data_IF_058107386278
#
_entry.id   IF_058107386278
#
_cell.length_a   1.000
_cell.length_b   1.000
_cell.length_c   1.000
_cell.angle_alpha   90.00
_cell.angle_beta   90.00
_cell.angle_gamma   90.00
#
_symmetry.space_group_name_H-M   'P 1'
#
loop_
_entity.id
_entity.type
_entity.pdbx_description
1 polymer ?
#
# COMPACT_ATOMS: atom_id res chain seq x y z
N UNK A 1 -6.59 7.49 26.07
CA UNK A 1 -5.43 7.51 27.72
C UNK A 1 -4.45 7.22 26.75
N UNK A 2 -3.02 8.79 27.12
CA UNK A 2 -1.63 8.85 26.45
C UNK A 2 -0.69 7.20 26.87
N UNK A 3 -0.19 7.13 25.45
CA UNK A 3 0.47 6.22 25.12
C UNK A 3 2.20 6.37 25.65
N UNK A 4 2.09 7.84 26.35
CA UNK A 4 3.30 8.04 26.94
C UNK A 4 3.48 8.25 28.38
N UNK A 5 4.13 7.52 29.57
CA UNK A 5 4.06 8.23 30.68
C UNK A 5 4.22 8.99 31.16
N UNK A 6 3.46 9.68 31.61
CA UNK A 6 4.09 11.32 32.85
C UNK A 6 5.84 11.87 33.30
N UNK A 7 6.52 10.25 33.82
CA UNK A 7 7.65 10.74 33.67
C UNK A 7 8.10 9.17 33.47
N UNK A 8 9.52 9.28 33.79
CA UNK A 8 10.72 8.36 33.24
C UNK A 8 11.26 8.52 32.03
N UNK A 9 11.62 6.96 31.64
CA UNK A 9 12.69 6.70 29.83
C UNK A 9 11.66 7.54 29.38
N UNK A 10 10.71 6.63 28.72
CA UNK A 10 9.72 6.95 27.57
C UNK A 10 9.63 8.46 27.83
N UNK A 11 8.69 8.83 28.72
CA UNK A 11 8.65 10.32 28.31
C UNK A 11 10.06 11.34 28.24
N UNK A 12 11.37 10.85 29.12
CA UNK A 12 12.71 11.68 28.29
C UNK A 12 12.59 11.64 26.91
N UNK A 13 12.25 10.22 26.56
CA UNK A 13 12.92 9.94 25.06
C UNK A 13 12.00 10.72 24.14
N UNK A 14 10.25 10.87 24.59
CA UNK A 14 9.28 11.49 23.99
C UNK A 14 9.83 13.18 23.92
N UNK A 15 9.92 13.48 24.82
CA UNK A 15 10.64 14.44 24.68
C UNK A 15 11.76 15.07 23.81
N UNK A 16 12.89 14.28 23.30
CA UNK A 16 13.84 14.39 22.76
C UNK A 16 13.72 13.83 21.53
N UNK A 17 12.74 13.44 21.14
CA UNK A 17 12.01 13.38 19.67
C UNK A 17 11.75 14.04 18.90
N UNK A 18 11.14 14.88 20.02
CA UNK A 18 10.53 16.25 19.54
C UNK A 18 11.66 17.15 18.75
N UNK A 19 12.62 17.49 19.18
CA UNK A 19 14.00 18.09 18.68
C UNK A 19 14.22 17.85 16.81
N UNK A 20 13.44 17.38 16.10
CA UNK A 20 13.72 16.89 14.68
C UNK A 20 14.86 16.39 14.41
N UNK A 21 15.17 14.94 14.94
CA UNK A 21 16.15 14.56 14.45
C UNK A 21 16.36 12.78 14.44
N UNK A 22 16.08 12.21 13.78
CA UNK A 22 15.71 11.38 13.19
C UNK A 22 16.05 9.63 13.86
N UNK A 23 17.40 9.64 14.79
CA UNK A 23 17.77 8.57 15.24
C UNK A 23 17.02 8.78 16.89
N UNK A 24 16.41 10.06 17.03
CA UNK A 24 16.29 10.23 18.58
C UNK A 24 14.56 9.65 18.42
N UNK A 25 14.00 9.93 17.35
CA UNK A 25 12.90 9.56 16.94
C UNK A 25 12.15 7.88 16.50
N UNK A 26 13.62 7.26 16.36
CA UNK A 26 13.89 6.01 16.30
C UNK A 26 13.65 5.55 17.33
N UNK A 27 14.91 6.25 18.29
CA UNK A 27 15.21 5.23 19.61
C UNK A 27 13.66 5.53 20.24
N UNK A 28 13.01 6.56 20.27
CA UNK A 28 11.62 6.79 20.74
C UNK A 28 10.91 5.34 20.98
N UNK A 29 10.49 5.43 19.46
CA UNK A 29 9.58 4.13 18.99
C UNK A 29 10.34 2.65 19.39
N UNK A 30 11.26 2.65 18.99
CA UNK A 30 11.73 1.32 19.29
C UNK A 30 11.77 0.92 21.11
N UNK A 31 11.72 1.68 21.73
CA UNK A 31 11.91 1.57 23.54
C UNK A 31 10.30 1.47 23.43
N UNK A 32 9.35 2.35 22.87
CA UNK A 32 7.75 1.90 22.99
C UNK A 32 7.27 0.81 22.73
N UNK A 33 7.88 0.03 21.09
CA UNK A 33 7.80 -0.91 21.05
C UNK A 33 8.01 -2.59 21.64
N UNK A 34 9.24 -2.06 22.28
CA UNK A 34 9.96 -3.44 23.22
C UNK A 34 8.89 -3.41 24.68
N UNK A 35 8.31 -2.11 24.86
CA UNK A 35 6.95 -2.36 26.15
C UNK A 35 6.27 -2.60 25.58
N UNK A 36 5.42 -2.18 24.34
CA UNK A 36 4.43 -2.67 23.75
C UNK A 36 4.54 -4.37 24.02
N UNK A 37 5.49 -4.81 23.36
CA UNK A 37 5.50 -6.09 23.14
C UNK A 37 6.32 -6.77 24.45
N UNK A 38 6.47 -6.64 25.47
CA UNK A 38 7.35 -7.10 26.23
C UNK A 38 7.21 -8.89 26.93
N UNK A 39 6.25 -9.64 26.05
CA UNK A 39 5.83 -10.90 26.34
C UNK A 39 6.84 -11.77 25.62
N UNK A 40 7.27 -13.02 26.34
CA UNK A 40 8.57 -13.81 25.51
C UNK A 40 8.26 -14.45 24.60
N UNK A 41 7.10 -14.15 23.91
CA UNK A 41 6.35 -14.69 22.64
C UNK A 41 6.41 -13.71 21.50
N UNK A 42 7.27 -12.44 21.81
CA UNK A 42 7.53 -11.45 21.08
C UNK A 42 8.80 -11.09 20.88
N UNK A 43 9.28 -10.51 19.87
CA UNK A 43 10.43 -10.23 19.58
C UNK A 43 10.44 -8.42 18.83
N UNK A 44 10.99 -7.45 18.98
CA UNK A 44 11.39 -6.50 18.37
C UNK A 44 12.73 -6.75 17.61
N UNK A 45 12.67 -6.56 16.44
CA UNK A 45 14.04 -6.35 15.90
C UNK A 45 14.09 -5.13 14.92
N UNK A 46 15.40 -4.71 14.76
CA UNK A 46 15.38 -2.86 14.25
C UNK A 46 16.30 -3.30 13.04
N UNK A 47 16.33 -2.99 11.87
CA UNK A 47 17.28 -2.91 10.78
C UNK A 47 16.84 -4.00 10.05
N UNK A 48 15.78 -5.03 9.78
CA UNK A 48 16.13 -6.23 9.39
C UNK A 48 15.47 -5.92 7.84
N UNK A 49 16.05 -6.68 7.33
CA UNK A 49 15.75 -7.01 5.33
C UNK A 49 14.21 -7.37 5.33
N UNK A 50 13.27 -7.34 5.24
CA UNK A 50 11.93 -7.23 4.89
C UNK A 50 11.81 -9.09 3.73
N UNK A 51 13.01 -9.22 2.95
CA UNK A 51 13.34 -10.37 2.39
C UNK A 51 14.42 -10.58 2.43
N UNK A 52 14.96 -11.38 0.62
CA UNK A 52 16.20 -11.55 1.49
C UNK A 52 17.08 -10.50 0.45
N UNK A 53 16.71 -9.37 0.15
CA UNK A 53 17.50 -8.10 -0.58
C UNK A 53 18.32 -7.51 0.90
N UNK A 54 18.98 -6.62 0.31
CA UNK A 54 19.68 -5.65 0.78
C UNK A 54 19.16 -4.57 1.61
N UNK A 55 17.68 -4.52 1.31
CA UNK A 55 16.83 -3.61 1.70
C UNK A 55 16.69 -3.51 3.41
N UNK A 56 16.56 -2.69 4.43
CA UNK A 56 16.25 -2.59 5.78
C UNK A 56 14.41 -1.79 5.99
N UNK A 57 14.19 -2.55 6.66
CA UNK A 57 12.99 -1.86 7.47
C UNK A 57 13.38 -1.15 8.89
N UNK A 58 12.47 -0.45 9.40
CA UNK A 58 13.49 0.47 10.17
C UNK A 58 13.14 -0.44 11.65
N UNK A 59 11.90 -1.28 11.51
CA UNK A 59 11.70 -2.22 12.96
C UNK A 59 10.77 -3.15 12.55
N UNK A 60 10.72 -4.53 12.81
CA UNK A 60 9.82 -5.12 13.12
C UNK A 60 9.28 -5.93 14.23
N UNK A 61 8.19 -6.33 14.28
CA UNK A 61 7.90 -7.15 15.80
C UNK A 61 7.28 -8.45 15.10
N UNK A 62 7.92 -9.49 15.48
CA UNK A 62 7.55 -10.72 15.19
C UNK A 62 7.27 -11.68 16.37
N UNK A 63 6.56 -12.81 16.02
CA UNK A 63 5.73 -13.48 17.67
C UNK A 63 6.08 -14.70 17.50
N UNK A 64 6.80 -15.60 17.90
CA UNK A 64 7.01 -16.75 18.64
C UNK A 64 5.65 -17.64 18.44
N UNK A 65 5.56 -19.02 18.01
CA UNK A 65 5.20 -19.71 18.07
C UNK A 65 5.57 -21.17 18.28
N UNK A 66 5.65 -21.08 19.56
CA UNK A 66 6.13 -22.43 20.81
C UNK A 66 5.82 -23.82 19.83
N UNK A 67 4.78 -24.01 19.49
CA UNK A 67 4.09 -25.09 19.02
C UNK A 67 4.43 -25.76 17.75
N UNK A 68 4.90 -25.03 17.20
CA UNK A 68 5.23 -25.57 15.98
C UNK A 68 7.30 -24.50 15.71
N UNK A 69 7.79 -24.06 16.73
CA UNK A 69 8.85 -23.45 16.46
C UNK A 69 9.35 -22.48 15.34
N UNK A 70 8.23 -21.74 15.33
CA UNK A 70 8.63 -20.46 14.31
C UNK A 70 8.53 -19.51 14.30
N UNK A 71 9.00 -18.37 13.93
CA UNK A 71 8.94 -17.08 13.86
C UNK A 71 7.90 -16.53 12.90
N UNK A 72 6.90 -15.23 13.37
CA UNK A 72 6.11 -15.08 12.18
C UNK A 72 6.22 -13.30 12.44
N UNK A 73 6.60 -12.54 11.28
CA UNK A 73 6.10 -11.18 11.38
C UNK A 73 4.91 -10.51 11.69
N UNK A 74 4.09 -9.99 12.75
CA UNK A 74 3.23 -9.46 12.91
C UNK A 74 2.53 -8.36 12.33
N UNK A 75 4.08 -7.19 13.05
CA UNK A 75 4.15 -5.64 12.91
C UNK A 75 4.95 -5.13 11.82
N UNK A 76 4.95 -4.07 10.88
CA UNK A 76 5.94 -3.51 10.36
C UNK A 76 6.28 -2.57 10.61
N UNK A 77 7.13 -1.32 10.92
CA UNK A 77 7.17 -0.39 11.42
C UNK A 77 8.26 0.40 10.21
N UNK A 78 7.42 1.89 9.79
CA UNK A 78 8.63 2.65 9.08
C UNK A 78 8.64 3.99 10.29
N UNK A 79 9.69 4.47 10.28
CA UNK A 79 10.41 5.48 10.95
C UNK A 79 10.35 6.80 10.21
N UNK A 80 10.12 7.58 10.55
CA UNK A 80 9.90 9.33 10.26
C UNK A 80 10.74 9.99 10.99
N UNK A 81 11.65 11.09 10.88
CA UNK A 81 12.08 12.48 11.50
C UNK A 81 10.84 13.16 11.99
N UNK A 82 10.38 13.81 12.05
CA UNK A 82 9.39 14.90 12.63
C UNK A 82 9.13 15.99 11.16
N UNK A 83 10.44 16.23 10.15
CA UNK A 83 10.24 16.96 9.32
C UNK A 83 10.11 16.37 8.00
N UNK A 84 10.11 14.68 8.51
CA UNK A 84 9.98 13.65 7.37
C UNK A 84 8.78 13.70 6.33
N UNK A 85 8.79 13.76 4.84
CA UNK A 85 7.76 13.43 4.35
C UNK A 85 6.44 12.41 4.39
N UNK A 86 5.36 12.07 4.94
CA UNK A 86 4.33 11.49 4.83
C UNK A 86 4.04 10.76 3.95
N UNK A 87 3.97 10.89 2.94
CA UNK A 87 3.56 10.03 1.72
C UNK A 87 5.01 9.19 1.27
N UNK A 88 6.13 9.60 1.50
CA UNK A 88 7.09 8.60 1.20
C UNK A 88 7.25 7.53 2.43
N UNK A 89 7.04 7.65 3.96
CA UNK A 89 7.09 7.14 4.63
C UNK A 89 5.90 5.53 4.45
N UNK A 90 4.76 6.47 4.40
CA UNK A 90 3.75 5.52 4.04
C UNK A 90 3.92 4.65 2.58
N UNK A 91 4.25 5.13 1.37
CA UNK A 91 4.78 4.65 0.05
C UNK A 91 6.11 3.31 0.69
N UNK A 92 6.82 3.52 1.46
CA UNK A 92 8.07 2.79 1.73
C UNK A 92 7.34 1.46 2.85
N UNK A 93 6.40 1.81 3.41
CA UNK A 93 5.35 0.64 4.44
C UNK A 93 5.36 -0.03 3.67
N UNK A 94 3.86 0.51 2.90
CA UNK A 94 3.28 -0.36 1.67
C UNK A 94 4.10 -1.24 1.05
N UNK A 95 5.42 -0.63 0.16
CA UNK A 95 5.99 -1.21 -0.16
C UNK A 95 6.69 -2.32 0.20
N UNK A 96 7.14 -2.14 1.78
CA UNK A 96 7.76 -3.46 2.46
C UNK A 96 6.68 -4.55 2.61
N UNK A 97 5.56 -4.00 3.15
CA UNK A 97 4.51 -5.11 3.48
C UNK A 97 4.30 -5.92 2.49
N UNK A 98 4.31 -5.49 1.05
CA UNK A 98 3.92 -5.78 -0.10
C UNK A 98 4.48 -6.98 0.71
N UNK A 99 5.69 -6.84 -0.25
CA UNK A 99 6.94 -7.43 0.01
C UNK A 99 7.10 -9.17 0.58
N UNK A 100 6.46 -8.23 2.21
CA UNK A 100 6.06 -9.67 3.37
C UNK A 100 5.28 -10.35 2.88
N UNK A 101 3.73 -10.11 2.54
CA UNK A 101 2.98 -10.69 2.60
C UNK A 101 3.17 -12.14 1.62
N UNK A 102 3.97 -11.32 0.32
CA UNK A 102 4.25 -12.17 -0.41
C UNK A 102 5.16 -13.14 -0.14
N UNK A 103 6.53 -13.03 0.44
CA UNK A 103 7.71 -13.64 0.90
C UNK A 103 6.90 -15.03 2.03
N UNK A 104 6.23 -14.48 2.78
CA UNK A 104 6.16 -15.47 3.86
C UNK A 104 4.43 -16.00 3.49
N UNK A 105 3.88 -15.55 2.31
CA UNK A 105 2.59 -16.05 2.44
C UNK A 105 1.38 -15.75 3.28
N UNK A 106 1.44 -14.55 3.34
CA UNK A 106 0.28 -14.24 4.61
C UNK A 106 -1.10 -13.77 3.96
N UNK A 107 -2.03 -13.55 4.68
CA UNK A 107 -3.17 -12.91 4.43
C UNK A 107 -3.30 -11.53 4.25
N UNK A 108 -3.07 -11.19 5.19
CA UNK A 108 -2.29 -9.66 5.61
C UNK A 108 -1.25 -9.40 6.32
N UNK A 109 -0.87 -7.83 7.10
CA UNK A 109 0.23 -7.77 7.95
C UNK A 109 -0.10 -6.05 8.60
N UNK A 110 0.13 -5.82 9.73
CA UNK A 110 -0.26 -4.82 11.04
C UNK A 110 1.25 -4.33 9.93
N UNK A 111 0.76 -2.46 9.95
CA UNK A 111 2.07 -1.76 9.47
C UNK A 111 1.69 -0.48 10.20
N UNK A 112 2.95 0.16 11.12
CA UNK A 112 2.85 1.43 11.21
C UNK A 112 3.54 1.99 10.84
N UNK A 113 3.22 3.66 10.82
CA UNK A 113 4.10 4.64 10.19
C UNK A 113 4.18 5.72 11.35
N UNK A 114 5.66 6.39 11.57
CA UNK A 114 5.47 7.75 12.15
C UNK A 114 6.27 8.70 11.44
N UNK A 115 6.28 9.75 11.99
CA UNK A 115 6.78 11.52 11.77
C UNK A 115 6.98 11.37 13.02
N UNK A 116 8.43 12.06 13.31
CA UNK A 116 8.36 12.28 14.61
C UNK A 116 7.82 11.69 16.05
N UNK A 117 7.18 12.02 16.86
CA UNK A 117 6.22 11.08 18.23
C UNK A 117 5.23 10.70 17.71
N UNK A 118 4.52 11.56 16.08
CA UNK A 118 3.17 11.23 16.03
C UNK A 118 3.25 9.28 15.02
N UNK A 119 1.92 8.79 15.12
CA UNK A 119 1.95 8.00 14.10
C UNK A 119 0.92 7.87 13.69
N UNK A 120 0.40 6.80 12.79
CA UNK A 120 -0.49 6.11 12.17
C UNK A 120 -0.62 4.58 12.22
N UNK A 121 -1.15 3.65 12.08
CA UNK A 121 -1.30 2.37 12.03
C UNK A 121 -2.44 1.87 10.97
N UNK A 122 -2.07 0.39 10.91
CA UNK A 122 -2.47 0.29 9.04
C UNK A 122 -2.45 -0.89 9.11
N UNK A 123 -3.85 -1.79 8.33
CA UNK A 123 -3.68 -3.19 7.86
C UNK A 123 -3.30 -3.25 6.16
N UNK A 124 -2.84 -4.25 5.57
CA UNK A 124 -2.45 -4.22 4.47
C UNK A 124 -3.12 -5.83 3.95
N UNK A 125 -3.15 -5.90 3.49
CA UNK A 125 -4.47 -7.02 3.09
C UNK A 125 -3.73 -8.19 1.62
N UNK A 126 -3.86 -9.06 1.50
CA UNK A 126 -3.52 -9.90 0.09
C UNK A 126 -4.15 -9.66 -0.52
N UNK A 127 -5.41 -9.47 -0.68
CA UNK A 127 -6.60 -8.96 -1.75
C UNK A 127 -6.49 -7.47 -2.36
N UNK A 128 -5.91 -6.93 -1.31
CA UNK A 128 -5.68 -5.69 -1.59
C UNK A 128 -4.11 -4.82 -1.72
N UNK A 129 -3.51 -5.19 -2.49
CA UNK A 129 -1.90 -4.70 -2.28
C UNK A 129 -1.47 -3.19 -2.91
N UNK A 130 -2.63 -2.73 -2.83
CA UNK A 130 -2.10 -0.88 -3.29
C UNK A 130 -3.18 -0.33 -2.31
N UNK A 131 -3.10 -0.86 -1.53
CA UNK A 131 -3.40 0.01 -0.12
C UNK A 131 -2.98 0.08 1.21
N UNK A 132 -3.55 1.33 2.30
CA UNK A 132 -3.03 0.83 3.63
C UNK A 132 -4.01 0.94 3.97
N UNK A 133 -4.93 0.47 4.07
CA UNK A 133 -6.22 0.30 5.22
C UNK A 133 -6.52 0.84 6.66
N UNK A 134 -6.84 2.13 7.11
CA UNK A 134 -6.23 2.51 8.00
C UNK A 134 -7.20 2.25 9.64
N UNK A 135 -6.52 2.00 10.43
CA UNK A 135 -6.74 1.36 11.56
C UNK A 135 -8.04 2.27 12.58
N UNK A 136 -7.68 3.56 12.63
CA UNK A 136 -8.41 4.50 12.96
C UNK A 136 -8.43 5.67 12.18
N UNK A 137 -9.43 6.65 12.34
CA UNK A 137 -9.47 7.57 11.37
C UNK A 137 -10.11 7.11 10.19
N UNK A 138 -10.25 8.28 9.00
CA UNK A 138 -11.00 7.35 7.95
C UNK A 138 -10.17 7.30 6.32
N UNK A 139 -10.38 6.82 5.38
CA UNK A 139 -9.74 6.90 4.32
C UNK A 139 -9.08 8.22 3.67
N UNK A 140 -7.77 8.39 3.56
CA UNK A 140 -7.55 9.39 3.60
C UNK A 140 -5.77 9.71 3.22
N UNK A 141 -5.99 10.79 2.47
CA UNK A 141 -4.45 10.94 1.46
C UNK A 141 -3.69 11.34 2.70
N UNK A 142 -2.10 10.58 2.32
CA UNK A 142 -1.04 11.00 3.23
C UNK A 142 -0.89 12.32 3.51
N UNK A 143 -1.30 12.62 5.01
CA UNK A 143 -1.92 14.08 5.46
C UNK A 143 -1.19 14.20 6.97
N UNK A 144 -0.21 14.82 7.40
CA UNK A 144 0.14 14.84 8.68
C UNK A 144 -0.65 15.49 9.61
N UNK A 145 -1.58 16.05 9.42
CA UNK A 145 -2.79 16.13 10.46
C UNK A 145 -3.92 15.08 11.20
N UNK A 146 -3.40 13.62 10.40
CA UNK A 146 -3.91 12.46 10.76
C UNK A 146 -3.29 11.30 11.63
N UNK A 147 -1.81 12.24 11.46
CA UNK A 147 -0.56 11.17 12.08
C UNK A 147 -1.29 11.69 14.19
N UNK A 148 -1.71 10.70 14.57
CA UNK A 148 -1.64 11.04 16.28
C UNK A 148 -0.43 11.18 17.06
N UNK A 149 -0.49 12.10 17.71
CA UNK A 149 0.36 12.49 18.64
C UNK A 149 0.69 10.98 19.92
N UNK A 150 1.97 10.95 20.23
CA UNK A 150 2.09 9.56 20.96
C UNK A 150 1.35 10.03 22.35
N UNK A 151 1.25 11.79 22.90
CA UNK A 151 1.31 11.72 24.34
C UNK A 151 -0.14 12.23 24.09
N UNK A 152 -0.98 12.43 22.92
CA UNK A 152 -2.06 12.93 23.54
C UNK A 152 -3.23 11.76 23.61
N UNK A 153 -4.99 12.20 23.85
CA UNK A 153 -5.96 11.13 24.65
C UNK A 153 -6.28 10.18 23.17
N UNK A 154 -5.72 10.96 22.24
CA UNK A 154 -6.32 9.96 21.04
C UNK A 154 -5.39 8.75 20.36
N UNK A 155 -4.48 9.29 21.67
CA UNK A 155 -2.78 7.66 21.10
C UNK A 155 -3.58 6.48 21.90
N UNK A 156 -5.03 6.39 22.91
CA UNK A 156 -5.55 4.93 22.72
C UNK A 156 -5.91 4.40 21.66
N UNK A 157 -5.76 5.02 20.62
CA UNK A 157 -5.88 3.92 19.24
C UNK A 157 -4.73 2.76 19.30
N UNK A 158 -3.65 3.25 19.73
CA UNK A 158 -2.50 2.59 19.30
C UNK A 158 -2.52 1.73 20.22
N UNK A 159 -2.91 1.66 21.48
CA UNK A 159 -3.22 0.48 22.91
C UNK A 159 -3.90 -0.44 22.35
N UNK A 160 -5.40 -0.09 21.75
CA UNK A 160 -6.20 -1.23 20.93
C UNK A 160 -5.62 -2.01 19.44
N UNK A 161 -4.82 -0.75 19.10
CA UNK A 161 -4.18 -1.65 18.22
C UNK A 161 -3.22 -2.92 18.17
N UNK A 162 -2.55 -2.43 19.51
CA UNK A 162 -1.44 -3.07 20.13
C UNK A 162 -2.08 -4.74 20.17
N UNK A 163 -2.86 -4.60 21.29
CA UNK A 163 -4.21 -5.50 21.77
C UNK A 163 -4.83 -6.20 20.77
N UNK A 164 -5.20 -5.74 19.75
CA UNK A 164 -5.51 -6.26 18.30
C UNK A 164 -4.69 -7.10 17.17
N UNK A 165 -3.05 -6.97 17.29
CA UNK A 165 -2.06 -7.51 17.10
C UNK A 165 -1.98 -8.38 17.43
N UNK A 166 -1.85 -8.72 19.09
CA UNK A 166 -1.68 -9.68 19.85
C UNK A 166 -2.70 -10.92 19.75
N UNK A 167 -4.06 -10.06 19.90
CA UNK A 167 -5.06 -10.81 19.69
C UNK A 167 -5.37 -12.02 18.34
N UNK A 168 -5.35 -11.22 16.99
CA UNK A 168 -5.01 -11.86 16.01
C UNK A 168 -4.11 -11.31 14.85
N UNK A 169 -2.95 -12.32 15.27
CA UNK A 169 -1.89 -12.19 14.65
C UNK A 169 -2.26 -12.64 13.04
N UNK A 170 -1.36 -12.10 12.32
CA UNK A 170 -1.55 -12.10 10.73
C UNK A 170 -1.54 -13.96 10.49
N UNK A 171 -2.16 -14.47 9.82
CA UNK A 171 -2.73 -15.75 9.01
C UNK A 171 -1.82 -16.29 8.03
N UNK A 172 -1.32 -17.30 8.31
CA UNK A 172 -0.46 -17.95 6.41
C UNK A 172 -1.53 -18.43 5.82
N UNK A 173 -1.42 -18.14 4.66
CA UNK A 173 -2.44 -19.12 3.72
C UNK A 173 -1.74 -20.62 3.61
N UNK A 174 -2.66 -20.93 3.46
CA UNK A 174 -2.16 -22.94 3.13
C UNK A 174 -1.96 -22.90 1.79
N UNK A 175 -0.98 -23.68 1.38
CA UNK A 175 -0.31 -23.82 -0.30
C UNK A 175 -1.57 -24.95 -0.41
N UNK A 176 -1.64 -24.49 -1.77
CA UNK A 176 -2.13 -25.31 -2.76
C UNK A 176 -1.62 -26.26 -2.85
N UNK A 177 -1.72 -27.88 -2.53
CA UNK A 177 -1.76 -29.36 -2.91
C UNK A 177 -1.99 -29.09 -4.20
N UNK A 178 -1.28 -29.82 -5.19
CA UNK A 178 -2.26 -30.66 -6.07
C UNK A 178 -2.47 -31.62 -6.03
N UNK A 179 -4.21 -31.56 -6.01
CA UNK A 179 -4.65 -33.27 -6.29
C UNK A 179 -3.75 -34.06 -7.32
N UNK A 180 -3.54 -35.25 -6.51
CA UNK A 180 -2.54 -36.12 -6.62
C UNK A 180 -3.94 -36.64 -8.05
N UNK A 181 -3.13 -37.36 -9.13
CA UNK A 181 -4.09 -38.19 -10.23
C UNK A 181 -4.64 -39.34 -9.48
N UNK A 182 -5.33 -40.16 -9.29
CA UNK A 182 -5.57 -41.10 -8.83
C UNK A 182 -5.15 -42.60 -9.77
N UNK A 183 -4.44 -43.14 -9.40
CA UNK A 183 -4.03 -44.18 -9.91
C UNK A 183 -5.54 -44.74 -11.06
N UNK A 184 -4.38 -44.45 -12.66
CA UNK A 184 -5.57 -45.44 -13.28
C UNK A 184 -5.77 -46.46 -13.53
N UNK A 185 -6.29 -47.65 -12.73
CA UNK A 185 -6.50 -49.00 -12.83
C UNK A 185 -7.04 -49.49 -14.45
N UNK A 186 -6.21 -50.27 -14.77
CA UNK A 186 -6.55 -50.49 -16.27
C UNK A 186 -7.74 -51.30 -15.69
N UNK A 187 -8.90 -50.74 -16.54
CA UNK A 187 -10.17 -51.34 -17.45
C UNK A 187 -9.85 -52.06 -18.31
N UNK A 188 -9.23 -53.18 -18.02
CA UNK A 188 -9.68 -54.42 -19.37
C UNK A 188 -10.86 -54.34 -20.02
N UNK A 189 -10.91 -53.59 -20.93
CA UNK A 189 -12.28 -54.06 -22.02
C UNK A 189 -12.28 -54.94 -22.77
N UNK A 190 -13.09 -56.40 -22.05
CA UNK A 190 -13.30 -57.13 -22.66
C UNK A 190 -14.52 -57.00 -23.63
N UNK A 191 -13.98 -56.74 -24.74
CA UNK A 191 -15.41 -56.27 -26.29
C UNK A 191 -15.27 -57.93 -27.09
N UNK A 192 -16.36 -58.51 -27.17
CA UNK A 192 -16.87 -59.79 -27.64
C UNK A 192 -17.00 -58.92 -29.51
N UNK A 193 -16.27 -59.53 -30.07
CA UNK A 193 -16.09 -59.95 -31.46
C UNK A 193 -17.47 -59.92 -31.97
N UNK A 194 -18.40 -59.29 -32.55
CA UNK A 194 -19.05 -59.55 -33.96
C UNK A 194 -18.95 -58.79 -34.99
N UNK A 195 -18.24 -59.42 -36.47
CA UNK A 195 -18.13 -59.17 -37.79
C UNK A 195 -20.09 -59.02 -38.45
N UNK A 196 -19.83 -57.67 -39.12
CA UNK A 196 -19.19 -57.35 -40.65
C UNK A 196 -19.92 -56.59 -41.70
N UNK A 197 -19.08 -56.09 -42.64
CA UNK A 197 -19.45 -55.20 -43.14
C UNK A 197 -19.75 -53.25 -43.60
N UNK A 198 -18.86 -52.81 -43.74
CA UNK A 198 -18.01 -52.70 -45.06
C UNK A 198 -17.89 -51.25 -45.73
N UNK A 199 -16.57 -50.88 -45.57
CA UNK A 199 -16.13 -49.50 -46.50
C UNK A 199 -14.45 -49.03 -46.31
N UNK A 200 -13.81 -49.72 -46.77
CA UNK A 200 -12.17 -49.28 -46.87
C UNK A 200 -12.16 -48.68 -47.66
N UNK A 201 -10.79 -48.09 -47.64
CA UNK A 201 -9.33 -48.05 -47.68
C UNK A 201 -8.15 -46.96 -46.99
N UNK A 202 -7.80 -47.11 -45.65
CA UNK A 202 -6.37 -47.09 -45.23
C UNK A 202 -5.62 -45.71 -46.41
N UNK A 203 -4.33 -45.64 -45.48
CA UNK A 203 -3.65 -45.20 -43.98
C UNK A 203 -2.46 -44.23 -44.32
N UNK A 204 -1.95 -43.53 -43.24
CA UNK A 204 -0.53 -43.64 -42.80
C UNK A 204 -0.36 -42.19 -42.04
N UNK A 205 -0.11 -42.47 -40.47
CA UNK A 205 0.99 -42.80 -40.27
C UNK A 205 1.92 -41.57 -39.26
N UNK A 206 1.54 -41.94 -37.96
CA UNK A 206 3.00 -41.25 -36.72
C UNK A 206 2.99 -39.76 -37.14
N UNK A 207 2.83 -38.90 -35.60
CA UNK A 207 3.54 -39.37 -34.21
C UNK A 207 4.42 -38.44 -34.10
N UNK A 208 4.16 -37.92 -33.00
CA UNK A 208 5.10 -36.86 -32.12
C UNK A 208 4.97 -35.96 -31.18
N UNK A 209 5.60 -35.55 -30.40
CA UNK A 209 4.95 -34.47 -29.06
C UNK A 209 6.13 -33.39 -29.43
N UNK A 210 5.64 -32.20 -28.95
CA UNK A 210 6.29 -30.90 -28.35
C UNK A 210 5.67 -29.78 -27.98
N UNK A 211 5.60 -29.97 -26.35
CA UNK A 211 7.07 -29.02 -25.73
C UNK A 211 7.79 -28.00 -26.44
N UNK A 212 6.44 -27.14 -25.92
CA UNK A 212 7.12 -25.60 -26.03
C UNK A 212 8.15 -24.78 -24.78
N UNK A 213 9.48 -25.14 -24.79
CA UNK A 213 10.39 -24.46 -23.84
C UNK A 213 10.89 -23.09 -24.66
N UNK A 214 10.12 -22.23 -23.82
CA UNK A 214 11.23 -20.89 -23.68
C UNK A 214 12.20 -20.79 -22.84
N UNK A 215 13.40 -21.19 -22.82
CA UNK A 215 14.35 -20.21 -22.22
C UNK A 215 15.84 -19.36 -22.65
N UNK A 216 15.47 -18.58 -22.06
CA UNK A 216 16.61 -17.41 -21.93
C UNK A 216 17.42 -17.46 -22.83
N UNK A 217 18.03 -16.68 -24.06
CA UNK A 217 19.35 -15.48 -23.75
C UNK A 217 19.10 -14.35 -24.37
N UNK A 218 19.54 -13.44 -23.80
CA UNK A 218 20.73 -12.15 -24.65
C UNK A 218 21.58 -12.64 -25.15
N UNK A 219 22.16 -11.51 -26.10
CA UNK A 219 23.09 -10.39 -25.70
C UNK A 219 23.00 -9.27 -26.56
N UNK A 220 23.42 -8.04 -25.64
CA UNK A 220 24.79 -7.20 -25.94
C UNK A 220 24.30 -6.34 -27.27
N UNK A 221 24.93 -4.95 -26.28
CA UNK A 221 25.77 -3.87 -26.84
C UNK A 221 24.95 -2.71 -28.07
N UNK A 222 25.19 -1.44 -27.79
CA UNK A 222 24.85 -0.34 -28.50
C UNK A 222 25.25 1.05 -27.91
N UNK A 223 26.08 1.65 -27.48
CA UNK A 223 26.44 2.54 -26.70
C UNK A 223 26.03 3.65 -27.79
N UNK A 224 25.43 4.93 -27.48
CA UNK A 224 25.42 6.18 -27.83
C UNK A 224 25.51 7.49 -27.45
N UNK A 225 26.68 8.46 -26.67
CA UNK A 225 26.51 9.61 -26.08
C UNK A 225 25.81 10.39 -27.21
N UNK A 226 24.55 11.59 -26.64
CA UNK A 226 24.43 12.66 -27.45
C UNK A 226 24.40 13.49 -26.45
N UNK A 227 25.23 14.67 -26.28
CA UNK A 227 25.12 15.92 -25.98
C UNK A 227 24.10 17.15 -26.35
N UNK A 228 23.48 18.18 -25.92
CA UNK A 228 23.67 19.16 -25.83
C UNK A 228 22.41 19.72 -25.91
N UNK A 229 22.24 21.54 -25.38
CA UNK A 229 22.76 21.95 -24.82
C UNK A 229 21.79 23.05 -23.47
N UNK A 230 22.54 24.02 -23.02
CA UNK A 230 21.88 24.75 -22.44
C UNK A 230 20.84 25.53 -22.29
N UNK A 231 19.89 26.46 -21.47
CA UNK A 231 19.63 27.51 -21.51
C UNK A 231 19.52 28.37 -20.27
N UNK A 232 19.72 29.42 -20.11
CA UNK A 232 20.02 30.15 -18.76
C UNK A 232 18.10 30.75 -17.91
N UNK A 233 19.11 30.46 -16.57
CA UNK A 233 18.28 31.48 -15.83
C UNK A 233 17.09 32.56 -15.73
N UNK A 234 16.07 32.60 -14.40
CA UNK A 234 15.56 33.66 -13.93
C UNK A 234 15.25 33.20 -12.13
N UNK A 235 16.17 34.10 -11.66
CA UNK A 235 15.52 33.91 -10.12
C UNK A 235 14.53 34.45 -10.27
N UNK A 236 13.02 34.27 -9.59
CA UNK A 236 11.86 35.02 -8.80
C UNK A 236 12.21 34.39 -7.54
N UNK A 237 12.49 35.35 -6.42
CA UNK A 237 11.96 35.82 -4.92
C UNK A 237 10.88 35.63 -4.96
N UNK A 238 9.89 34.96 -4.42
CA UNK A 238 8.41 35.07 -4.03
C UNK A 238 8.21 34.59 -3.00
N UNK A 239 8.05 35.48 -1.94
CA UNK A 239 7.34 35.53 -0.60
C UNK A 239 6.22 35.65 -0.74
N UNK A 240 4.80 34.84 -0.85
CA UNK A 240 3.63 35.29 -0.59
C UNK A 240 2.41 34.22 0.38
N UNK A 241 2.21 34.19 1.34
CA UNK A 241 0.86 34.17 1.88
C UNK A 241 -0.23 33.00 1.42
N UNK A 242 0.10 31.62 2.07
CA UNK A 242 -1.78 31.04 1.95
C UNK A 242 -2.95 32.10 1.84
N UNK A 243 -3.48 32.10 1.02
CA UNK A 243 -5.21 32.62 0.91
C UNK A 243 -5.51 32.03 -0.37
N UNK A 244 -6.67 31.02 -0.17
CA UNK A 244 -7.90 30.72 -1.17
C UNK A 244 -8.20 30.71 -2.65
N UNK A 245 -7.05 29.98 -3.27
CA UNK A 245 -7.41 30.32 -4.56
C UNK A 245 -7.87 29.12 -5.32
N UNK A 246 -8.90 29.11 -5.78
CA UNK A 246 -9.90 27.98 -6.39
C UNK A 246 -8.89 27.54 -8.04
N UNK A 247 -9.07 27.34 -8.74
CA UNK A 247 -9.03 26.69 -10.02
C UNK A 247 -9.84 26.37 -10.57
N UNK A 248 -9.56 27.56 -11.82
CA UNK A 248 -11.25 27.49 -12.61
C UNK A 248 -10.97 26.19 -13.49
N UNK A 249 -11.95 25.31 -14.03
CA UNK A 249 -11.91 24.59 -14.73
C UNK A 249 -13.18 24.58 -15.75
N UNK A 250 -13.12 24.22 -16.99
CA UNK A 250 -14.36 23.82 -18.08
C UNK A 250 -14.25 22.34 -17.82
N UNK A 251 -15.80 22.27 -18.00
CA UNK A 251 -16.41 20.88 -17.36
C UNK A 251 -17.15 20.96 -18.87
N UNK A 252 -16.72 19.33 -19.44
CA UNK A 252 -17.64 18.88 -20.70
C UNK A 252 -18.87 17.72 -20.26
N UNK A 253 -19.96 17.87 -20.29
CA UNK A 253 -21.19 17.33 -20.13
C UNK A 253 -21.12 15.96 -21.29
N UNK A 254 -21.34 15.04 -20.56
CA UNK A 254 -21.31 13.79 -21.45
C UNK A 254 -22.47 12.79 -21.08
N UNK A 255 -23.21 12.87 -21.92
CA UNK A 255 -25.10 12.32 -21.20
C UNK A 255 -24.68 10.56 -21.98
N UNK A 256 -25.12 9.58 -21.53
CA UNK A 256 -25.38 8.80 -21.70
C UNK A 256 -26.91 7.99 -21.59
N UNK A 257 -27.15 6.58 -22.51
CA UNK A 257 -28.23 6.27 -22.74
C UNK A 257 -28.69 5.18 -21.43
N UNK A 258 -29.35 5.39 -20.44
CA UNK A 258 -29.54 4.53 -19.13
C UNK A 258 -28.48 4.54 -17.84
N UNK A 259 -27.80 5.48 -18.22
CA UNK A 259 -26.36 5.47 -16.73
C UNK A 259 -26.08 6.95 -16.76
N UNK A 260 -25.40 7.31 -15.53
CA UNK A 260 -25.67 8.75 -15.14
C UNK A 260 -24.40 9.60 -16.02
N UNK A 261 -25.22 11.01 -16.19
CA UNK A 261 -24.54 12.00 -16.48
C UNK A 261 -23.28 12.31 -15.93
N UNK A 262 -22.19 12.42 -16.83
CA UNK A 262 -20.46 12.48 -16.42
C UNK A 262 -20.36 13.91 -16.76
N UNK A 263 -19.21 14.01 -16.36
CA UNK A 263 -18.65 15.66 -16.03
C UNK A 263 -17.16 15.46 -16.20
N UNK A 264 -16.92 15.72 -17.28
CA UNK A 264 -14.81 15.78 -17.58
C UNK A 264 -14.34 17.37 -17.66
N UNK A 265 -13.48 17.34 -16.93
CA UNK A 265 -12.55 18.18 -16.76
C UNK A 265 -10.98 17.81 -16.77
N UNK A 266 -10.20 19.04 -16.87
CA UNK A 266 -8.62 18.50 -17.21
C UNK A 266 -8.14 19.32 -15.60
N UNK A 267 -7.32 18.43 -14.75
CA UNK A 267 -6.95 18.93 -13.49
C UNK A 267 -5.52 19.47 -13.91
N UNK A 268 -4.72 20.61 -13.09
CA UNK A 268 -3.88 21.45 -12.73
C UNK A 268 -2.63 20.65 -13.23
N UNK A 269 -2.75 19.42 -13.82
CA UNK A 269 -1.56 18.61 -14.20
C UNK A 269 -1.59 17.94 -15.58
N UNK A 270 -2.83 18.57 -15.98
CA UNK A 270 -2.81 18.12 -17.47
C UNK A 270 -4.01 17.06 -17.65
N UNK A 271 -4.11 16.02 -16.44
CA UNK A 271 -4.74 14.53 -16.07
C UNK A 271 -6.84 15.15 -16.89
N UNK A 272 -7.12 14.42 -17.88
CA UNK A 272 -8.57 14.54 -17.14
C UNK A 272 -8.66 13.40 -16.10
N UNK A 273 -10.49 13.80 -16.07
CA UNK A 273 -10.87 14.31 -14.39
C UNK A 273 -12.11 13.60 -15.36
N UNK A 274 -13.03 12.51 -14.54
CA UNK A 274 -13.91 12.41 -14.55
C UNK A 274 -15.28 12.50 -13.43
N UNK A 275 -16.17 12.79 -13.27
CA UNK A 275 -16.98 12.58 -12.42
C UNK A 275 -18.54 12.72 -12.20
N UNK A 276 -19.35 12.87 -11.51
CA UNK A 276 -20.52 13.15 -11.43
C UNK A 276 -21.22 14.20 -10.56
N UNK A 277 -22.54 14.51 -10.93
CA UNK A 277 -23.19 15.24 -10.10
C UNK A 277 -22.75 15.52 -8.73
N UNK A 278 -22.74 14.47 -7.96
CA UNK A 278 -22.84 14.40 -6.84
C UNK A 278 -21.50 14.86 -6.39
N UNK A 279 -20.45 14.68 -7.20
CA UNK A 279 -18.81 15.11 -6.76
C UNK A 279 -19.17 16.55 -6.53
N UNK A 280 -20.02 17.67 -7.44
CA UNK A 280 -20.14 18.85 -7.48
C UNK A 280 -20.71 18.94 -6.51
N UNK A 281 -20.31 20.65 -5.38
CA UNK A 281 -21.25 21.11 -4.53
C UNK A 281 -21.46 22.60 -5.19
N UNK A 282 -22.32 22.93 -5.61
CA UNK A 282 -22.99 24.17 -5.63
C UNK A 282 -22.78 25.74 -4.22
N UNK A 283 -21.71 26.56 -4.96
CA UNK A 283 -21.35 27.51 -3.93
C UNK A 283 -21.44 29.10 -4.15
N UNK A 284 -21.65 30.16 -4.05
CA UNK A 284 -21.35 31.16 -4.11
C UNK A 284 -20.05 31.95 -3.84
N UNK A 285 -19.06 31.81 -5.21
CA UNK A 285 -17.49 32.50 -5.03
C UNK A 285 -17.80 33.71 -6.17
N UNK A 286 -16.84 34.52 -5.89
CA UNK A 286 -16.51 36.02 -5.95
C UNK A 286 -18.28 36.12 -7.06
N UNK A 287 -19.10 36.38 -5.66
CA UNK A 287 -20.27 36.85 -6.21
C UNK A 287 -21.59 36.35 -6.83
N UNK A 288 -21.06 35.23 -7.66
CA UNK A 288 -21.61 34.40 -8.47
C UNK A 288 -21.88 33.00 -8.13
N UNK A 289 -23.24 32.12 -8.56
CA UNK A 289 -23.09 30.99 -8.44
C UNK A 289 -22.11 30.31 -8.96
N UNK A 290 -21.38 29.10 -8.47
CA UNK A 290 -20.55 28.33 -9.22
C UNK A 290 -20.58 27.14 -8.65
N UNK A 291 -19.80 25.87 -8.95
CA UNK A 291 -19.84 24.27 -8.60
C UNK A 291 -18.41 24.41 -8.24
N UNK A 292 -17.98 23.53 -7.47
CA UNK A 292 -17.12 23.14 -7.01
C UNK A 292 -16.75 21.81 -6.39
N UNK A 293 -15.41 21.57 -6.79
CA UNK A 293 -14.70 19.84 -6.74
C UNK A 293 -13.52 20.15 -5.98
N UNK A 294 -13.53 19.57 -4.90
CA UNK A 294 -11.91 19.27 -3.53
C UNK A 294 -11.71 18.20 -4.08
N UNK A 295 -10.12 17.85 -5.01
CA UNK A 295 -9.36 17.10 -4.66
C UNK A 295 -8.25 17.01 -4.97
N UNK A 296 -7.72 16.14 -4.38
CA UNK A 296 -5.70 16.60 -3.74
C UNK A 296 -5.74 17.90 -3.14
N UNK A 297 -6.32 18.63 -2.37
CA UNK A 297 -6.03 19.53 -1.85
C UNK A 297 -5.97 20.65 -2.85
N UNK A 298 -6.64 20.54 -4.18
CA UNK A 298 -6.83 21.53 -4.93
C UNK A 298 -8.39 21.47 -5.13
N UNK A 299 -8.75 23.05 -4.89
CA UNK A 299 -10.54 22.92 -5.26
C UNK A 299 -10.91 23.26 -6.66
N UNK A 300 -11.13 22.92 -7.34
CA UNK A 300 -11.41 23.06 -8.77
C UNK A 300 -13.30 24.04 -8.78
N UNK A 301 -13.02 24.96 -9.30
CA UNK A 301 -14.45 25.56 -9.62
C UNK A 301 -14.95 26.12 -11.54
N UNK A 302 -16.14 25.61 -11.22
CA UNK A 302 -16.87 25.65 -12.54
C UNK A 302 -17.72 26.82 -12.30
N UNK A 303 -18.12 27.41 -13.64
CA UNK A 303 -19.23 27.95 -14.08
C UNK A 303 -20.75 27.41 -15.03
N UNK A 304 -20.09 26.45 -15.32
CA UNK A 304 -20.70 25.37 -16.31
C UNK A 304 -21.92 24.71 -15.50
N UNK A 305 -23.21 24.64 -16.09
CA UNK A 305 -24.12 24.15 -15.54
C UNK A 305 -23.89 22.63 -15.20
N UNK A 306 -23.76 22.17 -14.09
CA UNK A 306 -23.82 20.75 -13.87
C UNK A 306 -25.68 20.37 -13.22
N UNK A 307 -26.19 19.98 -13.58
CA UNK A 307 -27.54 19.18 -13.48
C UNK A 307 -27.65 17.91 -13.22
#
# INVERSE_FOLDING_TARGET
MSAVPSTGLLRKLYIDAAQDIEYQSSTFWQIWLQRAFHEDEYMVSCEIPPDESRRRVDAVVKRYDDRHDTLSAVLWVEFKRPSGNVRQVEFQALDAAKRCIRANNLESVYVMTTVGVSFRVWTVYESDLQSLVPFHGGPADATRSQYVDADSYEAEALTRFVDTVKAYPPLRRAPIVPSQPLPQSEYQQIGYSQTGYGGYPSATGQGGYASGTYSEANPSEGSYYAQNPGSSVQEHEQTSSVGDQFVKVQVNRVTHFGRSTEYLFNDVNGSQRKTTKDDWKEVTYKGKAAWINSRRGVTYYTRDRIR
#
